data_IF_906658574413
#
_entry.id   IF_906658574413
#
_cell.length_a   1.000
_cell.length_b   1.000
_cell.length_c   1.000
_cell.angle_alpha   90.00
_cell.angle_beta   90.00
_cell.angle_gamma   90.00
#
_symmetry.space_group_name_H-M   'P 1'
#
loop_
_entity.id
_entity.type
_entity.pdbx_description
1 polymer ?
#
# COMPACT_ATOMS: atom_id res chain seq x y z
N UNK A 1 23.91 -48.61 -46.22
CA UNK A 1 24.14 -49.51 -45.34
C UNK A 1 23.12 -50.16 -43.95
N UNK A 2 22.18 -51.04 -44.40
CA UNK A 2 21.57 -51.65 -43.32
C UNK A 2 22.24 -52.29 -42.14
N UNK A 3 22.56 -52.20 -41.04
CA UNK A 3 22.78 -53.43 -40.02
C UNK A 3 21.98 -52.87 -38.93
N UNK A 4 20.97 -53.44 -37.75
CA UNK A 4 20.84 -54.14 -37.37
C UNK A 4 20.22 -53.91 -35.54
N UNK A 5 19.47 -53.95 -35.49
CA UNK A 5 18.64 -54.34 -33.89
C UNK A 5 19.80 -55.34 -33.13
N UNK A 6 19.83 -55.20 -31.49
CA UNK A 6 19.90 -55.99 -30.81
C UNK A 6 19.18 -55.21 -29.19
N UNK A 7 18.38 -55.55 -28.84
CA UNK A 7 17.89 -55.75 -27.80
C UNK A 7 18.21 -57.09 -26.55
N UNK A 8 18.76 -56.47 -25.76
CA UNK A 8 18.88 -57.77 -24.12
C UNK A 8 19.36 -57.15 -23.38
N UNK A 9 19.20 -57.30 -21.93
CA UNK A 9 18.14 -57.34 -20.56
C UNK A 9 18.75 -56.67 -19.80
N UNK A 10 18.02 -56.70 -18.79
CA UNK A 10 17.73 -56.87 -17.47
C UNK A 10 18.53 -56.46 -16.13
N UNK A 11 18.54 -55.30 -15.53
CA UNK A 11 18.68 -55.60 -14.15
C UNK A 11 18.06 -54.27 -13.37
N UNK A 12 17.07 -54.31 -12.54
CA UNK A 12 16.64 -54.38 -11.18
C UNK A 12 17.26 -53.54 -10.66
N UNK A 13 16.65 -52.92 -9.33
CA UNK A 13 16.62 -51.99 -8.38
C UNK A 13 16.58 -50.03 -9.07
N UNK A 14 15.18 -49.77 -8.23
CA UNK A 14 15.28 -48.90 -7.39
C UNK A 14 14.11 -48.10 -7.58
N UNK A 15 12.73 -48.99 -6.88
CA UNK A 15 11.90 -47.97 -6.50
C UNK A 15 11.78 -46.81 -5.41
N UNK A 16 11.92 -45.47 -6.19
CA UNK A 16 12.05 -44.18 -5.18
C UNK A 16 10.85 -43.95 -5.81
N UNK A 17 9.53 -44.69 -4.89
CA UNK A 17 8.60 -43.97 -4.57
C UNK A 17 8.58 -42.36 -4.21
N UNK A 18 8.34 -41.83 -4.94
CA UNK A 18 7.92 -40.50 -4.57
C UNK A 18 6.98 -40.04 -3.51
N UNK A 19 6.98 -40.60 -2.57
CA UNK A 19 6.15 -40.29 -1.12
C UNK A 19 6.46 -38.93 -0.91
N UNK A 20 6.22 -37.59 -1.73
CA UNK A 20 5.37 -36.11 -1.25
C UNK A 20 4.76 -36.87 0.14
N UNK A 21 5.62 -36.55 1.21
CA UNK A 21 5.58 -36.34 2.56
C UNK A 21 4.76 -34.84 2.25
N UNK A 22 3.13 -35.33 2.02
CA UNK A 22 2.28 -34.25 2.51
C UNK A 22 2.30 -34.16 4.19
N UNK A 23 3.46 -33.40 4.48
CA UNK A 23 3.43 -33.20 5.84
C UNK A 23 2.05 -32.20 6.12
N UNK A 24 0.89 -32.66 6.97
CA UNK A 24 -0.11 -32.29 7.35
C UNK A 24 0.69 -30.77 7.53
N UNK A 25 0.36 -29.94 6.61
CA UNK A 25 0.48 -28.33 7.05
C UNK A 25 -0.35 -28.39 7.87
N UNK A 26 0.13 -28.11 9.53
CA UNK A 26 -1.01 -27.81 10.97
C UNK A 26 -0.85 -26.45 10.46
N UNK A 27 -2.52 -26.02 10.34
CA UNK A 27 -2.95 -24.42 9.45
C UNK A 27 -2.29 -23.64 10.54
N UNK A 28 -1.56 -22.89 10.22
CA UNK A 28 -0.77 -22.02 10.72
C UNK A 28 -1.17 -20.98 11.26
N UNK A 29 -1.96 -20.98 12.41
CA UNK A 29 -2.77 -20.40 13.37
C UNK A 29 -2.18 -18.86 12.80
N UNK A 30 -2.95 -18.18 12.26
CA UNK A 30 -2.60 -16.51 11.76
C UNK A 30 -2.63 -15.46 12.84
N UNK A 31 -1.86 -15.54 13.42
CA UNK A 31 -1.54 -14.41 14.98
C UNK A 31 -1.09 -12.65 13.78
N UNK A 32 -1.80 -12.08 14.74
CA UNK A 32 -1.60 -10.59 14.07
C UNK A 32 -0.15 -10.39 13.45
N UNK A 33 1.33 -10.23 14.17
CA UNK A 33 2.82 -10.24 13.92
C UNK A 33 2.66 -11.19 12.65
N UNK A 34 2.41 -12.60 12.65
CA UNK A 34 2.29 -13.25 11.62
C UNK A 34 2.11 -12.74 10.40
N UNK A 35 0.68 -11.50 10.60
CA UNK A 35 0.06 -11.74 9.10
C UNK A 35 0.81 -9.77 8.82
N UNK A 36 1.32 -9.03 9.90
CA UNK A 36 2.37 -7.89 9.38
C UNK A 36 3.67 -8.36 8.97
N UNK A 37 4.04 -9.58 9.51
CA UNK A 37 5.20 -9.84 8.97
C UNK A 37 5.37 -10.42 7.05
N UNK A 38 4.48 -11.30 7.42
CA UNK A 38 3.83 -11.72 5.54
C UNK A 38 3.44 -10.35 4.66
N UNK A 39 2.72 -9.74 5.25
CA UNK A 39 2.12 -8.60 4.38
C UNK A 39 3.83 -7.45 4.32
N UNK A 40 4.09 -7.04 5.24
CA UNK A 40 5.61 -6.99 4.36
C UNK A 40 6.41 -7.33 3.58
N UNK A 41 6.44 -8.97 3.53
CA UNK A 41 7.48 -9.12 2.78
C UNK A 41 6.77 -9.78 1.34
N UNK A 42 5.77 -10.32 1.62
CA UNK A 42 4.66 -10.51 0.04
C UNK A 42 3.58 -9.28 -0.78
N UNK A 43 3.55 -8.25 0.33
CA UNK A 43 2.88 -7.16 -0.44
C UNK A 43 3.28 -6.88 -1.33
N UNK A 44 2.91 -7.17 -2.86
CA UNK A 44 3.25 -6.62 -4.42
C UNK A 44 3.25 -4.92 -4.60
N UNK A 45 2.76 -3.99 -3.95
CA UNK A 45 2.77 -2.77 -3.91
C UNK A 45 4.44 -2.40 -3.18
N UNK A 46 4.54 -2.95 -1.97
CA UNK A 46 6.20 -2.40 -1.63
C UNK A 46 7.54 -3.37 -2.80
N UNK A 47 6.94 -4.36 -3.51
CA UNK A 47 7.85 -4.89 -4.43
C UNK A 47 8.10 -3.24 -5.91
N UNK A 48 6.51 -3.13 -5.83
CA UNK A 48 6.79 -1.57 -6.81
C UNK A 48 7.38 -0.38 -6.62
N UNK A 49 7.36 -0.14 -5.21
CA UNK A 49 8.57 0.73 -4.29
C UNK A 49 9.62 0.67 -4.47
N UNK A 50 10.30 -0.70 -3.94
CA UNK A 50 11.56 -1.38 -4.22
C UNK A 50 11.91 -0.85 -5.61
N UNK A 51 11.19 -1.43 -6.82
CA UNK A 51 11.43 -1.16 -8.19
C UNK A 51 12.10 0.44 -8.49
N UNK A 52 10.94 1.11 -8.02
CA UNK A 52 10.82 2.14 -7.98
C UNK A 52 12.47 2.79 -7.24
N UNK A 53 12.64 2.37 -6.47
CA UNK A 53 13.91 3.20 -5.90
C UNK A 53 15.47 3.14 -6.58
N UNK A 54 15.19 1.11 -7.12
CA UNK A 54 16.19 0.96 -8.19
C UNK A 54 15.99 1.82 -9.40
N UNK A 55 15.35 1.89 -9.96
CA UNK A 55 14.75 2.80 -10.86
C UNK A 55 15.59 4.63 -10.56
N UNK A 56 15.13 4.79 -9.74
CA UNK A 56 16.00 6.07 -9.64
C UNK A 56 17.22 6.18 -9.28
N UNK A 57 18.09 5.16 -8.62
CA UNK A 57 19.28 4.78 -7.86
C UNK A 57 20.05 4.67 -9.51
N UNK A 58 19.57 3.55 -10.34
CA UNK A 58 19.91 3.88 -11.61
C UNK A 58 20.31 5.22 -12.87
N UNK A 59 19.07 5.77 -12.57
CA UNK A 59 19.11 7.02 -13.24
C UNK A 59 19.57 8.04 -12.46
N UNK A 60 20.10 8.07 -10.91
CA UNK A 60 21.21 8.79 -10.58
C UNK A 60 22.66 8.57 -11.21
N UNK A 61 23.17 7.44 -11.30
CA UNK A 61 24.04 7.52 -12.18
C UNK A 61 24.70 8.17 -12.79
N UNK A 62 23.96 8.28 -14.79
CA UNK A 62 24.49 9.32 -15.07
C UNK A 62 24.37 10.72 -14.98
N UNK A 63 23.43 10.92 -13.86
CA UNK A 63 22.58 12.51 -13.58
C UNK A 63 24.09 13.59 -13.92
N UNK A 64 25.15 13.36 -13.18
CA UNK A 64 26.30 14.14 -13.57
C UNK A 64 27.32 14.21 -14.57
N UNK A 65 27.31 13.22 -15.29
CA UNK A 65 27.37 12.74 -16.18
C UNK A 65 27.49 13.30 -17.56
N UNK A 66 28.42 13.39 -18.55
CA UNK A 66 28.58 14.70 -19.93
C UNK A 66 27.81 13.68 -20.91
N UNK A 67 26.74 14.16 -21.66
CA UNK A 67 26.44 13.64 -22.52
C UNK A 67 27.28 12.90 -23.72
N UNK A 68 26.45 11.61 -24.10
CA UNK A 68 27.21 10.75 -25.11
C UNK A 68 27.90 11.69 -26.38
N UNK A 69 29.08 11.49 -26.30
CA UNK A 69 30.12 12.50 -28.49
C UNK A 69 29.11 12.30 -28.51
N UNK A 70 28.47 12.75 -30.18
CA UNK A 70 28.25 13.18 -31.31
C UNK A 70 29.07 12.26 -32.19
N UNK A 71 29.15 11.46 -33.23
CA UNK A 71 29.76 11.37 -34.44
C UNK A 71 28.78 11.77 -35.29
N UNK A 72 29.91 13.10 -36.36
CA UNK A 72 29.76 13.76 -37.35
C UNK A 72 29.75 13.49 -38.52
N UNK A 73 29.23 12.93 -39.21
CA UNK A 73 29.42 12.69 -40.92
C UNK A 73 29.02 13.17 -41.60
N UNK A 74 28.83 14.01 -42.80
CA UNK A 74 29.08 14.55 -43.51
C UNK A 74 29.52 14.57 -44.94
N UNK A 75 28.79 15.32 -46.03
CA UNK A 75 29.35 16.08 -46.81
C UNK A 75 28.39 17.58 -47.51
N UNK A 76 29.71 18.88 -47.33
CA UNK A 76 30.03 20.25 -47.45
C UNK A 76 30.23 20.30 -48.76
N UNK A 77 29.41 21.72 -49.48
CA UNK A 77 29.61 22.11 -50.25
C UNK A 77 29.57 21.40 -51.92
N UNK A 78 28.24 20.11 -51.16
CA UNK A 78 27.76 19.62 -52.70
C UNK A 78 27.40 20.18 -53.59
N UNK A 79 27.46 20.08 -54.93
CA UNK A 79 27.17 20.41 -56.30
C UNK A 79 26.04 20.55 -56.60
N UNK A 80 25.15 21.61 -56.94
CA UNK A 80 24.15 21.32 -56.91
C UNK A 80 23.42 21.86 -58.44
N UNK A 81 24.30 22.57 -58.81
CA UNK A 81 24.34 22.82 -60.29
C UNK A 81 26.15 23.44 -61.02
N UNK A 82 26.52 23.66 -62.21
CA UNK A 82 27.00 23.76 -63.01
C UNK A 82 27.80 22.69 -63.37
N UNK A 83 29.12 22.51 -64.17
CA UNK A 83 29.83 21.67 -64.71
C UNK A 83 29.87 20.57 -63.98
N UNK A 84 30.23 20.21 -62.54
CA UNK A 84 30.21 19.22 -61.39
C UNK A 84 28.93 19.32 -61.09
N UNK A 85 28.08 19.28 -61.50
CA UNK A 85 26.73 19.10 -60.52
C UNK A 85 26.51 17.33 -60.54
N UNK A 86 26.04 16.95 -59.02
CA UNK A 86 26.01 15.35 -58.37
C UNK A 86 27.30 14.96 -58.51
N UNK A 87 28.43 15.23 -58.70
CA UNK A 87 29.81 14.94 -58.12
C UNK A 87 30.05 15.25 -56.85
N UNK A 88 30.77 14.15 -56.12
CA UNK A 88 30.97 14.13 -54.86
C UNK A 88 32.88 14.19 -54.68
N UNK A 89 33.38 14.03 -56.73
CA UNK A 89 34.62 14.15 -56.54
C UNK A 89 35.41 14.99 -57.14
N UNK A 90 34.43 15.37 -57.75
CA UNK A 90 35.28 16.56 -59.32
C UNK A 90 35.17 18.09 -58.95
N UNK A 91 34.20 18.50 -57.91
CA UNK A 91 34.20 19.82 -57.21
C UNK A 91 35.70 20.27 -56.81
N UNK A 92 36.60 20.61 -56.50
CA UNK A 92 37.83 20.90 -55.47
C UNK A 92 37.16 21.43 -54.45
N UNK A 93 36.08 22.06 -53.90
CA UNK A 93 35.32 22.63 -52.61
C UNK A 93 34.62 21.76 -52.11
N UNK A 94 34.27 20.43 -52.31
CA UNK A 94 33.65 19.68 -51.88
C UNK A 94 34.45 18.63 -50.96
N UNK A 95 34.03 18.35 -49.48
CA UNK A 95 34.41 17.96 -48.68
C UNK A 95 33.83 16.55 -47.80
N UNK A 96 34.46 15.37 -47.47
CA UNK A 96 33.98 14.69 -47.35
C UNK A 96 34.32 14.60 -45.50
N UNK A 97 33.24 15.13 -44.68
CA UNK A 97 33.82 15.05 -42.77
C UNK A 97 33.37 13.80 -42.35
N UNK A 98 34.38 13.78 -41.58
CA UNK A 98 33.87 12.75 -39.88
C UNK A 98 34.31 13.67 -39.11
N UNK A 99 33.41 13.98 -37.81
CA UNK A 99 33.50 14.80 -36.74
C UNK A 99 32.88 13.88 -35.64
N UNK A 100 33.99 14.48 -34.38
CA UNK A 100 33.11 14.51 -33.36
C UNK A 100 33.08 15.58 -32.22
N UNK A 101 31.37 15.75 -31.75
CA UNK A 101 31.53 16.85 -30.82
C UNK A 101 30.84 16.45 -29.47
N UNK A 102 31.30 17.19 -28.39
CA UNK A 102 31.04 16.98 -27.25
C UNK A 102 30.39 17.63 -26.34
N UNK A 103 29.43 17.95 -26.13
CA UNK A 103 28.50 19.04 -25.12
C UNK A 103 29.56 19.03 -24.05
N UNK A 104 29.67 19.92 -22.89
CA UNK A 104 30.08 20.92 -21.66
C UNK A 104 28.87 21.27 -21.51
N UNK A 105 28.39 21.25 -20.62
CA UNK A 105 27.34 21.74 -19.59
C UNK A 105 27.81 21.83 -18.55
N UNK A 106 27.40 23.78 -17.82
CA UNK A 106 28.37 23.95 -17.18
C UNK A 106 28.32 23.14 -15.83
N UNK A 107 28.88 23.83 -14.84
CA UNK A 107 28.99 22.74 -13.61
C UNK A 107 27.92 22.67 -12.73
N UNK A 108 27.28 23.92 -12.53
CA UNK A 108 26.41 24.24 -11.58
C UNK A 108 24.87 23.56 -12.26
N UNK A 109 24.84 23.15 -14.04
CA UNK A 109 23.81 22.27 -14.35
C UNK A 109 23.80 20.99 -14.04
N UNK A 110 25.63 20.41 -13.96
CA UNK A 110 25.45 19.05 -13.72
C UNK A 110 25.69 19.01 -12.27
N UNK A 111 25.91 19.74 -11.70
CA UNK A 111 25.76 19.82 -9.76
C UNK A 111 24.09 19.51 -9.68
N UNK A 112 23.73 20.72 -10.24
CA UNK A 112 21.73 20.64 -10.05
C UNK A 112 21.66 19.04 -10.50
N UNK A 113 21.76 18.73 -11.47
CA UNK A 113 20.95 17.38 -12.00
C UNK A 113 21.31 16.41 -11.23
N UNK A 114 22.84 16.21 -10.49
CA UNK A 114 22.72 15.13 -9.53
C UNK A 114 22.03 15.61 -8.35
N UNK A 115 22.22 16.50 -7.93
CA UNK A 115 21.12 17.07 -6.75
C UNK A 115 19.76 16.45 -6.89
N UNK A 116 18.77 16.55 -8.38
CA UNK A 116 17.73 16.42 -8.62
C UNK A 116 17.81 14.69 -8.42
N UNK A 117 19.07 14.61 -8.99
CA UNK A 117 18.38 12.57 -8.83
C UNK A 117 18.61 11.99 -7.79
N UNK A 118 19.51 12.61 -6.74
CA UNK A 118 19.78 11.97 -5.59
C UNK A 118 18.30 12.12 -4.46
N UNK A 119 18.19 13.43 -4.72
CA UNK A 119 16.64 13.83 -4.42
C UNK A 119 15.72 12.83 -4.39
N UNK A 120 15.17 12.14 -5.76
CA UNK A 120 14.62 11.56 -6.80
C UNK A 120 14.67 10.27 -5.65
N UNK A 121 16.09 10.36 -5.33
CA UNK A 121 16.25 8.49 -4.76
C UNK A 121 15.78 8.44 -2.79
N UNK A 122 15.85 9.89 -2.55
CA UNK A 122 15.61 9.97 -1.18
C UNK A 122 14.02 9.98 -1.14
N UNK A 123 12.77 10.66 -2.20
CA UNK A 123 11.59 10.71 -2.59
C UNK A 123 11.40 8.98 -2.52
N UNK A 124 11.84 8.50 -3.58
CA UNK A 124 11.13 7.04 -3.29
C UNK A 124 11.56 6.34 -2.39
N UNK A 125 12.63 6.54 -1.37
CA UNK A 125 13.00 5.74 0.10
C UNK A 125 11.80 6.29 0.71
N UNK A 126 10.83 7.70 0.75
CA UNK A 126 9.86 8.04 1.33
C UNK A 126 9.05 7.67 1.17
N UNK A 127 8.43 8.11 -0.22
CA UNK A 127 7.02 7.13 -0.34
C UNK A 127 7.20 5.38 0.01
N UNK A 128 8.38 4.79 -0.43
CA UNK A 128 8.41 3.58 0.31
C UNK A 128 7.84 3.67 1.59
N UNK A 129 8.36 4.13 2.48
CA UNK A 129 8.13 4.35 4.27
C UNK A 129 6.94 4.35 3.90
N UNK A 130 6.06 5.50 3.30
CA UNK A 130 4.70 5.51 3.66
C UNK A 130 4.19 4.34 3.23
N UNK A 131 3.98 3.79 2.11
CA UNK A 131 3.57 2.45 1.20
C UNK A 131 3.56 1.11 2.38
N UNK A 132 4.49 1.39 3.27
CA UNK A 132 5.17 0.05 4.41
C UNK A 132 3.95 0.36 5.58
N UNK A 133 3.90 1.75 6.15
CA UNK A 133 3.21 2.13 6.98
C UNK A 133 1.53 1.65 6.79
N UNK A 134 1.34 1.78 5.27
CA UNK A 134 -0.20 1.75 4.68
C UNK A 134 -0.46 0.26 4.56
N UNK A 135 0.68 -0.46 4.37
CA UNK A 135 0.39 -1.86 4.37
C UNK A 135 -0.16 -2.29 5.28
N UNK A 136 1.30 -1.99 6.60
CA UNK A 136 0.94 -2.99 8.08
C UNK A 136 -0.04 -2.13 8.68
N UNK A 137 -0.69 -0.70 8.19
CA UNK A 137 -1.97 -0.75 8.87
C UNK A 137 -2.97 -1.37 8.38
N UNK A 138 -3.23 -1.33 7.24
CA UNK A 138 -4.52 -2.22 6.64
C UNK A 138 -4.48 -3.54 6.54
N UNK A 139 -3.36 -4.18 7.05
CA UNK A 139 -3.17 -5.76 7.36
C UNK A 139 -3.77 -5.85 8.67
N UNK A 140 -3.59 -4.73 9.76
CA UNK A 140 -4.03 -4.78 10.85
C UNK A 140 -4.96 -4.54 11.16
N UNK A 141 -5.56 -3.98 9.99
CA UNK A 141 -7.28 -3.15 10.36
C UNK A 141 -7.94 -5.05 9.78
N UNK A 142 -7.68 -5.51 8.62
CA UNK A 142 -8.18 -6.58 7.85
C UNK A 142 -8.23 -7.47 8.64
N UNK A 143 -7.03 -7.65 9.69
CA UNK A 143 -6.66 -8.62 10.65
C UNK A 143 -7.54 -8.95 11.82
N UNK A 144 -8.19 -7.60 12.50
CA UNK A 144 -8.74 -7.50 13.59
C UNK A 144 -10.48 -6.97 13.23
N UNK A 145 -11.04 -7.20 11.76
CA UNK A 145 -12.75 -7.50 11.30
C UNK A 145 -12.15 -9.19 11.20
N UNK A 146 -11.37 -9.40 10.47
CA UNK A 146 -10.85 -11.18 10.54
C UNK A 146 -11.60 -11.75 11.43
N UNK A 147 -10.79 -11.58 12.82
CA UNK A 147 -10.21 -11.57 14.01
C UNK A 147 -12.37 -11.92 14.85
N UNK A 148 -12.74 -10.03 14.84
CA UNK A 148 -13.88 -10.42 14.84
C UNK A 148 -14.91 -10.76 14.91
N UNK A 149 -14.95 -11.24 13.10
CA UNK A 149 -16.38 -11.94 12.98
C UNK A 149 -16.05 -13.40 13.46
N UNK A 150 -14.94 -13.98 13.70
CA UNK A 150 -14.66 -15.60 13.66
C UNK A 150 -15.02 -15.69 15.36
N UNK A 151 -14.57 -14.36 16.18
CA UNK A 151 -15.49 -14.23 17.84
C UNK A 151 -16.80 -14.32 18.02
N UNK A 152 -17.43 -13.19 16.93
CA UNK A 152 -18.99 -13.09 16.32
C UNK A 152 -19.74 -14.72 16.37
N UNK A 153 -18.88 -15.56 14.86
CA UNK A 153 -19.85 -16.94 15.07
C UNK A 153 -19.23 -18.03 15.90
N UNK A 154 -18.62 -17.48 17.03
CA UNK A 154 -18.34 -18.84 17.87
C UNK A 154 -19.03 -18.49 18.94
N UNK A 155 -20.07 -17.47 19.17
CA UNK A 155 -21.40 -17.35 19.57
C UNK A 155 -22.54 -18.08 19.04
N UNK A 156 -22.67 -18.33 18.17
CA UNK A 156 -23.94 -19.06 17.42
C UNK A 156 -24.13 -20.45 17.88
N UNK A 157 -23.10 -21.03 18.23
CA UNK A 157 -23.45 -22.24 18.53
C UNK A 157 -23.95 -22.39 20.08
N UNK A 158 -23.59 -21.30 20.92
CA UNK A 158 -24.51 -21.44 22.46
C UNK A 158 -25.95 -20.69 22.32
N UNK A 159 -25.80 -19.58 21.17
CA UNK A 159 -27.39 -19.00 20.49
C UNK A 159 -28.39 -20.44 20.59
N UNK A 160 -27.72 -21.25 19.93
CA UNK A 160 -28.73 -22.32 19.01
C UNK A 160 -28.99 -23.21 20.48
N UNK A 161 -27.33 -23.24 21.28
CA UNK A 161 -28.41 -24.22 22.37
C UNK A 161 -28.83 -23.57 23.33
N UNK A 162 -29.15 -21.97 23.79
CA UNK A 162 -30.10 -21.78 24.50
C UNK A 162 -31.46 -21.55 23.80
N UNK A 163 -31.63 -22.03 22.27
CA UNK A 163 -32.42 -21.75 21.49
C UNK A 163 -33.35 -22.88 21.59
N UNK A 164 -32.40 -24.28 21.60
CA UNK A 164 -33.16 -25.50 21.89
C UNK A 164 -33.52 -25.85 22.99
N UNK A 165 -32.59 -25.44 24.36
CA UNK A 165 -33.40 -25.08 25.78
C UNK A 165 -34.48 -24.73 26.17
N UNK A 166 -34.54 -23.34 25.07
CA UNK A 166 -36.20 -22.90 25.37
C UNK A 166 -36.99 -23.63 24.53
N UNK A 167 -36.77 -24.26 23.34
CA UNK A 167 -38.03 -25.04 22.50
C UNK A 167 -38.13 -26.19 23.27
N UNK A 168 -37.35 -26.87 24.40
CA UNK A 168 -37.48 -28.12 25.11
C UNK A 168 -38.59 -27.63 26.81
N UNK A 169 -38.34 -26.86 27.02
CA UNK A 169 -39.31 -25.92 27.92
C UNK A 169 -40.91 -25.45 27.18
N UNK A 170 -40.89 -24.98 26.23
CA UNK A 170 -42.13 -24.72 25.71
C UNK A 170 -42.65 -25.71 25.24
N UNK A 171 -42.32 -27.25 25.04
CA UNK A 171 -42.68 -28.16 24.69
C UNK A 171 -43.03 -28.90 25.87
N UNK A 172 -42.37 -28.56 26.85
CA UNK A 172 -43.05 -29.60 28.49
C UNK A 172 -44.16 -28.45 29.10
N UNK A 173 -44.17 -26.98 28.78
CA UNK A 173 -45.45 -25.99 28.76
C UNK A 173 -46.70 -26.63 28.35
N UNK A 174 -46.36 -27.03 26.82
CA UNK A 174 -47.68 -27.52 25.75
C UNK A 174 -48.45 -28.63 26.77
N UNK A 175 -47.40 -29.47 26.44
CA UNK A 175 -47.61 -30.96 27.32
C UNK A 175 -48.55 -31.26 28.57
N UNK A 176 -47.98 -29.98 29.61
CA UNK A 176 -48.80 -29.64 30.80
C UNK A 176 -49.88 -28.78 30.70
N UNK A 177 -50.57 -28.68 29.90
CA UNK A 177 -51.39 -27.48 29.61
C UNK A 177 -51.50 -26.11 29.80
N UNK A 178 -50.24 -25.62 30.00
CA UNK A 178 -49.97 -24.48 31.01
C UNK A 178 -49.63 -23.28 29.30
N UNK A 179 -49.57 -23.93 28.61
CA UNK A 179 -48.99 -23.18 26.94
C UNK A 179 -49.49 -23.36 26.12
N UNK A 180 -49.85 -22.61 24.73
CA UNK A 180 -50.73 -22.58 23.68
C UNK A 180 -49.97 -23.71 23.10
N UNK A 181 -50.43 -24.59 21.53
CA UNK A 181 -49.73 -25.19 20.79
C UNK A 181 -49.17 -24.10 19.58
N UNK A 182 -49.97 -22.84 19.46
CA UNK A 182 -48.98 -21.85 18.80
C UNK A 182 -47.81 -21.46 19.10
N UNK A 183 -47.60 -21.61 20.48
CA UNK A 183 -45.87 -21.31 20.96
C UNK A 183 -44.70 -22.29 20.77
N UNK A 184 -45.23 -23.36 20.58
CA UNK A 184 -44.02 -24.21 19.69
C UNK A 184 -43.55 -23.69 18.16
N UNK A 185 -44.54 -22.97 17.81
CA UNK A 185 -43.48 -22.08 16.67
C UNK A 185 -42.74 -20.69 16.71
N UNK A 186 -42.82 -20.18 18.23
CA UNK A 186 -41.59 -19.01 18.53
C UNK A 186 -40.41 -19.50 18.90
N UNK A 187 -40.31 -20.31 19.26
CA UNK A 187 -38.33 -21.00 19.41
C UNK A 187 -37.89 -21.12 17.70
N UNK A 188 -38.84 -21.85 17.01
CA UNK A 188 -38.07 -22.50 15.19
C UNK A 188 -38.31 -21.00 14.64
N UNK A 189 -39.18 -19.73 14.82
CA UNK A 189 -39.04 -18.47 14.35
C UNK A 189 -37.59 -18.01 15.05
N UNK A 190 -37.32 -17.89 16.38
CA UNK A 190 -36.10 -17.11 16.44
C UNK A 190 -34.54 -18.14 16.12
N UNK A 191 -35.31 -19.62 15.96
CA UNK A 191 -34.00 -20.53 15.26
C UNK A 191 -33.56 -19.62 13.76
N UNK A 192 -35.01 -19.66 13.09
CA UNK A 192 -34.93 -19.05 11.51
C UNK A 192 -34.12 -17.65 11.66
N UNK A 193 -34.20 -17.06 12.57
CA UNK A 193 -33.45 -15.42 12.50
C UNK A 193 -32.11 -15.72 12.64
N UNK A 194 -31.84 -16.58 13.92
CA UNK A 194 -30.22 -17.06 14.22
C UNK A 194 -29.62 -17.00 12.88
N UNK A 195 -30.58 -18.58 11.80
CA UNK A 195 -29.41 -18.65 10.61
C UNK A 195 -29.05 -17.53 9.70
N UNK A 196 -30.46 -16.72 9.75
CA UNK A 196 -30.50 -15.20 8.64
C UNK A 196 -29.01 -14.73 8.83
N UNK A 197 -28.68 -14.50 10.28
CA UNK A 197 -27.90 -13.37 11.08
C UNK A 197 -26.31 -13.83 10.45
N UNK A 198 -26.29 -15.57 10.77
CA UNK A 198 -25.36 -16.48 10.86
C UNK A 198 -24.63 -16.45 8.95
N UNK A 199 -25.65 -16.03 8.22
CA UNK A 199 -25.76 -16.39 6.84
C UNK A 199 -24.86 -14.69 6.55
N UNK A 200 -25.34 -13.59 7.19
CA UNK A 200 -24.83 -12.42 6.89
C UNK A 200 -23.34 -12.82 7.60
N UNK A 201 -22.60 -12.96 8.60
CA UNK A 201 -21.03 -12.94 9.37
C UNK A 201 -20.82 -14.02 8.59
N UNK A 202 -21.25 -14.93 7.38
CA UNK A 202 -20.27 -16.06 6.42
C UNK A 202 -20.00 -15.24 5.26
N UNK A 203 -20.97 -14.50 5.27
CA UNK A 203 -20.76 -13.16 3.76
C UNK A 203 -19.82 -12.12 4.17
N UNK A 204 -20.14 -11.84 5.79
CA UNK A 204 -18.65 -11.12 5.94
C UNK A 204 -17.67 -11.50 6.28
N UNK A 205 -17.57 -12.12 7.02
CA UNK A 205 -16.33 -13.96 6.94
C UNK A 205 -15.70 -13.82 5.58
N UNK A 206 -16.48 -14.04 4.63
CA UNK A 206 -16.16 -13.73 3.20
C UNK A 206 -15.02 -12.74 2.57
N UNK A 207 -15.74 -11.60 2.89
CA UNK A 207 -14.87 -10.41 2.36
C UNK A 207 -13.84 -9.70 3.72
N UNK A 208 -13.81 -10.43 4.61
CA UNK A 208 -12.77 -9.85 5.33
C UNK A 208 -11.51 -10.86 5.40
N UNK A 209 -11.83 -11.83 5.20
CA UNK A 209 -10.73 -13.33 4.38
C UNK A 209 -9.99 -12.84 3.17
N UNK A 210 -11.14 -12.16 2.09
CA UNK A 210 -10.82 -11.13 0.86
C UNK A 210 -9.83 -10.19 1.14
N UNK A 211 -10.36 -9.37 1.74
CA UNK A 211 -9.65 -8.18 2.27
C UNK A 211 -7.76 -8.48 2.96
N UNK A 212 -7.80 -9.29 3.44
CA UNK A 212 -6.30 -10.06 4.19
C UNK A 212 -5.88 -10.38 3.33
N UNK A 213 -6.25 -11.39 2.29
CA UNK A 213 -5.80 -12.06 1.03
C UNK A 213 -4.96 -11.19 0.53
N UNK A 214 -5.56 -10.21 0.29
CA UNK A 214 -4.39 -8.76 -0.61
C UNK A 214 -3.58 -8.57 -0.02
N UNK A 215 -2.89 -8.66 1.53
CA UNK A 215 -1.74 -8.42 1.81
C UNK A 215 -1.26 -9.80 1.95
N UNK A 216 -1.30 -11.22 2.15
CA UNK A 216 -0.57 -12.01 3.17
C UNK A 216 -1.10 -13.23 1.79
N UNK A 217 -1.98 -13.11 0.56
CA UNK A 217 -1.80 -14.04 -0.28
C UNK A 217 -2.97 -15.23 0.53
N UNK A 218 -2.34 -16.75 0.15
CA UNK A 218 -3.18 -18.04 0.83
C UNK A 218 -3.03 -17.98 2.29
N UNK A 219 -2.40 -17.20 2.47
CA UNK A 219 -2.12 -17.18 4.57
C UNK A 219 -3.37 -16.95 4.95
N UNK A 220 -3.99 -15.81 4.51
CA UNK A 220 -5.23 -15.64 4.86
C UNK A 220 -6.64 -16.28 4.86
N UNK A 221 -6.47 -17.82 4.12
CA UNK A 221 -7.47 -18.96 4.54
C UNK A 221 -7.47 -19.48 5.99
N UNK A 222 -5.85 -19.34 6.66
CA UNK A 222 -6.09 -19.67 7.92
C UNK A 222 -6.61 -18.84 8.94
N UNK A 223 -6.95 -19.60 10.28
CA UNK A 223 -7.99 -18.85 11.09
C UNK A 223 -7.30 -18.04 12.14
N UNK A 224 -7.55 -16.72 12.19
CA UNK A 224 -7.19 -15.57 12.61
C UNK A 224 -7.03 -16.33 14.69
N UNK A 225 -5.78 -16.29 15.06
CA UNK A 225 -5.49 -16.46 16.69
C UNK A 225 -4.82 -15.72 17.75
N UNK A 226 -5.02 -15.55 18.93
CA UNK A 226 -4.57 -14.93 19.88
C UNK A 226 -5.80 -14.03 20.46
N UNK A 227 -5.15 -12.91 20.58
CA UNK A 227 -6.20 -11.62 21.46
C UNK A 227 -6.41 -10.35 20.63
N UNK A 228 -7.23 -9.30 20.75
CA UNK A 228 -7.35 -7.99 19.96
C UNK A 228 -6.04 -7.31 20.61
N UNK A 229 -4.79 -6.72 19.65
CA UNK A 229 -4.35 -6.15 20.02
C UNK A 229 -4.32 -4.84 21.32
N UNK A 230 -3.81 -4.49 22.10
CA UNK A 230 -3.70 -3.71 22.90
C UNK A 230 -2.87 -2.78 23.11
N UNK A 231 -2.97 -1.53 22.23
CA UNK A 231 -2.05 -0.31 22.05
C UNK A 231 -2.34 0.59 22.91
N UNK A 232 -1.00 1.25 23.73
CA UNK A 232 -1.25 2.37 24.48
C UNK A 232 -1.89 3.55 23.88
N UNK A 233 -2.46 3.69 24.24
CA UNK A 233 -2.81 5.79 22.97
C UNK A 233 -2.55 6.42 24.12
N UNK A 234 -1.31 6.92 23.74
CA UNK A 234 -0.83 8.66 24.43
C UNK A 234 -0.97 9.17 23.77
N UNK A 235 -2.71 10.21 23.85
CA UNK A 235 -2.36 11.66 23.29
C UNK A 235 -1.55 13.14 22.79
N UNK A 236 -1.01 12.41 24.30
CA UNK A 236 0.05 14.00 24.04
C UNK A 236 1.31 13.58 23.72
N UNK A 237 1.76 11.97 23.46
CA UNK A 237 3.01 12.10 22.72
C UNK A 237 2.50 12.00 20.97
N UNK A 238 0.91 11.62 20.65
CA UNK A 238 0.95 11.75 19.08
C UNK A 238 0.74 13.17 18.55
N UNK A 239 0.61 14.15 19.73
CA UNK A 239 0.81 15.47 19.03
C UNK A 239 2.06 15.86 18.17
N UNK A 240 2.93 15.29 18.91
CA UNK A 240 4.66 16.00 19.22
C UNK A 240 4.82 14.66 17.96
N UNK A 241 4.30 13.73 17.71
CA UNK A 241 4.56 12.75 16.80
C UNK A 241 4.16 12.98 15.34
N UNK A 242 2.96 13.82 15.00
CA UNK A 242 2.86 14.85 13.86
C UNK A 242 3.16 14.93 12.94
N UNK A 243 4.59 15.65 13.03
CA UNK A 243 5.58 16.54 12.78
C UNK A 243 6.57 15.45 12.19
N UNK A 244 6.30 14.25 12.46
CA UNK A 244 7.23 13.23 11.72
C UNK A 244 6.77 12.16 10.88
N UNK A 245 5.41 12.42 10.90
CA UNK A 245 4.14 11.38 9.71
C UNK A 245 5.07 10.80 8.71
N UNK A 246 5.21 9.59 8.09
CA UNK A 246 5.93 9.66 6.99
C UNK A 246 5.37 9.88 5.61
N UNK A 247 4.23 10.90 5.63
CA UNK A 247 3.49 11.57 4.94
C UNK A 247 4.18 12.72 4.64
N UNK A 248 3.93 13.37 5.79
CA UNK A 248 4.97 14.63 6.31
C UNK A 248 6.24 15.01 6.00
N UNK A 249 6.83 13.47 6.30
CA UNK A 249 8.23 13.82 5.83
C UNK A 249 8.40 13.25 4.85
N UNK A 250 7.59 12.72 3.72
CA UNK A 250 8.27 12.65 2.28
C UNK A 250 8.42 13.95 1.55
N UNK A 251 7.95 15.11 2.20
CA UNK A 251 7.77 16.40 1.73
C UNK A 251 9.23 16.49 1.73
N UNK A 252 9.91 16.15 2.79
CA UNK A 252 11.58 16.61 2.82
C UNK A 252 12.35 16.48 1.86
N UNK A 253 12.51 15.59 1.19
CA UNK A 253 13.22 15.10 -0.27
C UNK A 253 12.12 16.26 -1.41
N UNK A 254 11.17 15.82 -1.64
CA UNK A 254 10.45 16.52 -2.50
C UNK A 254 10.30 18.51 -2.62
N UNK A 255 10.73 18.71 -1.63
CA UNK A 255 11.13 20.24 -1.44
C UNK A 255 12.84 20.17 -1.75
N UNK A 256 13.52 19.22 -1.65
CA UNK A 256 14.87 19.01 -2.30
C UNK A 256 15.28 18.92 -3.32
N UNK A 257 14.60 17.85 -3.92
CA UNK A 257 13.86 17.79 -5.69
C UNK A 257 13.58 19.50 -6.27
N UNK A 258 12.68 19.87 -5.72
CA UNK A 258 11.93 21.06 -6.04
C UNK A 258 13.12 21.97 -6.13
N UNK A 259 14.20 22.22 -5.20
CA UNK A 259 15.10 23.35 -4.87
C UNK A 259 16.25 23.30 -5.78
N UNK A 260 16.62 21.74 -5.92
CA UNK A 260 17.85 21.25 -7.03
C UNK A 260 16.88 21.98 -8.62
N UNK A 261 16.04 21.73 -9.06
CA UNK A 261 15.31 22.31 -9.99
C UNK A 261 15.13 23.59 -10.40
N UNK A 262 14.84 24.32 -9.05
CA UNK A 262 14.98 25.36 -9.50
C UNK A 262 16.82 26.13 -9.44
N UNK A 263 17.60 25.07 -8.58
CA UNK A 263 19.05 25.55 -9.19
C UNK A 263 19.61 25.24 -10.56
N UNK A 264 19.04 24.12 -10.81
CA UNK A 264 18.84 23.76 -12.40
C UNK A 264 18.56 25.06 -13.53
N UNK A 265 17.27 25.57 -13.39
CA UNK A 265 16.73 26.67 -13.95
C UNK A 265 17.25 27.75 -13.87
N UNK A 266 18.51 28.15 -12.75
CA UNK A 266 18.77 29.47 -12.03
C UNK A 266 20.46 29.31 -13.47
N UNK A 267 21.15 27.97 -13.22
CA UNK A 267 21.96 27.32 -14.25
C UNK A 267 21.96 27.61 -15.65
N UNK A 268 20.73 27.76 -15.90
CA UNK A 268 20.38 27.80 -17.78
C UNK A 268 20.77 29.94 -17.72
N UNK A 269 21.33 30.14 -16.93
CA UNK A 269 21.76 31.64 -17.14
C UNK A 269 23.90 31.69 -17.16
N UNK A 270 23.78 30.76 -17.07
CA UNK A 270 25.20 30.22 -17.28
C UNK A 270 25.93 29.17 -18.79
N UNK A 271 26.45 29.66 -19.02
CA UNK A 271 26.63 29.12 -20.64
C UNK A 271 27.70 27.68 -20.92
N UNK A 272 26.61 27.13 -21.23
CA UNK A 272 27.08 25.75 -21.96
C UNK A 272 28.10 25.87 -22.87
N UNK A 273 29.10 25.02 -22.96
CA UNK A 273 30.14 25.16 -23.97
C UNK A 273 29.89 23.69 -24.70
N UNK A 274 30.92 23.29 -25.97
CA UNK A 274 31.10 22.56 -26.76
C UNK A 274 32.43 22.63 -27.75
N UNK A 275 33.20 21.49 -27.68
CA UNK A 275 34.21 21.18 -28.59
C UNK A 275 33.73 20.31 -29.78
N UNK A 276 34.40 20.45 -31.06
CA UNK A 276 34.53 19.80 -32.23
C UNK A 276 35.72 19.93 -32.75
N UNK A 277 36.04 18.35 -33.06
CA UNK A 277 36.93 18.14 -34.31
C UNK A 277 36.32 17.39 -35.26
N UNK A 278 37.01 17.94 -36.45
CA UNK A 278 36.61 17.65 -37.57
C UNK A 278 37.86 17.46 -38.81
N UNK A 279 37.72 16.05 -39.18
CA UNK A 279 38.68 15.37 -40.63
C UNK A 279 37.69 15.44 -41.47
N UNK A 280 38.30 16.34 -42.42
CA UNK A 280 37.95 17.02 -44.38
C UNK A 280 38.70 16.71 -45.08
N UNK A 281 38.21 15.58 -45.79
CA UNK A 281 38.95 15.13 -46.85
C UNK A 281 38.50 15.72 -48.34
N UNK A 282 39.41 16.61 -49.10
CA UNK A 282 38.80 17.60 -50.38
C UNK A 282 39.01 16.97 -51.47
N UNK A 283 38.94 17.51 -51.88
CA UNK A 283 39.38 17.14 -53.86
C UNK A 283 41.09 16.92 -53.97
N UNK A 284 41.62 15.92 -54.93
CA UNK A 284 43.06 15.06 -54.81
C UNK A 284 43.80 15.89 -54.85
N UNK A 285 43.58 17.23 -55.33
CA UNK A 285 44.33 18.43 -55.63
C UNK A 285 44.87 19.56 -54.13
N UNK A 286 43.91 19.10 -52.96
CA UNK A 286 44.45 19.97 -51.94
C UNK A 286 44.44 18.50 -51.10
N UNK A 287 45.21 18.89 -49.45
CA UNK A 287 45.26 18.23 -48.87
C UNK A 287 44.17 18.45 -47.94
N UNK A 288 44.24 17.48 -47.16
CA UNK A 288 43.22 17.41 -46.14
C UNK A 288 43.16 18.09 -44.90
N UNK A 289 42.22 18.54 -44.14
CA UNK A 289 42.63 19.72 -43.16
C UNK A 289 41.89 19.04 -42.01
N UNK A 290 42.05 19.26 -40.35
CA UNK A 290 41.37 19.35 -39.39
C UNK A 290 41.06 20.48 -38.96
N UNK A 291 39.68 20.91 -38.11
CA UNK A 291 39.09 21.53 -37.90
C UNK A 291 38.73 21.62 -36.67
N UNK A 292 39.11 22.50 -35.64
CA UNK A 292 38.66 22.61 -34.13
C UNK A 292 37.86 23.78 -34.35
N UNK A 293 36.51 23.43 -33.49
CA UNK A 293 35.14 24.63 -33.27
C UNK A 293 35.12 25.00 -31.71
N UNK A 294 35.17 25.94 -31.04
CA UNK A 294 34.01 25.93 -29.56
C UNK A 294 33.18 26.31 -29.85
N UNK A 295 31.59 26.15 -28.97
CA UNK A 295 30.78 27.16 -29.21
C UNK A 295 30.51 27.13 -27.55
N UNK A 296 29.12 28.51 -27.76
CA UNK A 296 28.89 28.50 -26.24
C UNK A 296 27.82 28.94 -26.91
N UNK A 297 26.49 28.82 -25.49
CA UNK A 297 25.66 29.21 -25.10
C UNK A 297 25.59 30.76 -24.86
N UNK A 298 25.01 31.61 -25.40
CA UNK A 298 24.66 33.04 -24.89
C UNK A 298 23.44 33.53 -24.21
N UNK A 299 23.19 33.73 -23.28
CA UNK A 299 21.54 33.84 -22.74
C UNK A 299 21.43 34.78 -22.78
N UNK A 300 21.25 36.06 -24.27
CA UNK A 300 20.67 37.01 -24.13
C UNK A 300 19.57 37.92 -23.83
N UNK A 301 18.75 36.75 -23.47
CA UNK A 301 17.32 37.30 -23.11
C UNK A 301 16.55 36.61 -22.04
N UNK A 302 17.18 36.98 -20.58
CA UNK A 302 16.83 36.27 -19.13
C UNK A 302 15.38 36.97 -19.00
N UNK A 303 15.24 38.16 -19.47
CA UNK A 303 13.60 38.47 -18.82
C UNK A 303 12.55 37.76 -19.84
N UNK A 304 12.75 37.18 -21.33
CA UNK A 304 11.73 36.18 -21.46
C UNK A 304 11.95 34.93 -21.34
N UNK A 305 12.98 34.12 -21.42
CA UNK A 305 13.07 32.80 -21.07
C UNK A 305 13.53 32.02 -19.59
N UNK A 306 14.68 32.85 -19.26
CA UNK A 306 15.16 31.88 -17.89
C UNK A 306 14.17 32.59 -16.35
N UNK A 307 14.12 33.93 -16.73
CA UNK A 307 13.56 34.41 -15.50
C UNK A 307 12.00 33.79 -15.48
N UNK A 308 11.07 33.79 -16.80
CA UNK A 308 9.78 32.78 -16.40
C UNK A 308 10.22 31.29 -15.94
N UNK A 309 11.06 30.93 -16.44
CA UNK A 309 11.54 28.91 -15.89
C UNK A 309 11.64 29.11 -14.64
N UNK A 310 12.74 30.15 -14.01
CA UNK A 310 13.21 29.86 -12.65
C UNK A 310 11.54 30.82 -11.64
N UNK A 311 10.89 31.92 -12.19
CA UNK A 311 9.36 31.99 -11.34
C UNK A 311 8.36 30.58 -11.44
N UNK A 312 8.95 30.18 -12.49
CA UNK A 312 7.78 28.47 -12.52
C UNK A 312 8.15 27.47 -11.36
N UNK A 313 9.32 27.40 -11.08
CA UNK A 313 10.09 26.37 -10.71
C UNK A 313 9.84 26.85 -9.01
N UNK A 314 10.41 28.26 -8.59
CA UNK A 314 9.87 28.59 -7.57
C UNK A 314 8.27 28.70 -7.24
N UNK A 315 7.30 28.88 -8.06
CA UNK A 315 5.79 28.75 -7.58
C UNK A 315 5.52 26.96 -7.57
N UNK A 316 6.16 25.95 -8.14
CA UNK A 316 6.02 24.93 -7.74
C UNK A 316 6.59 24.22 -6.48
N UNK A 317 8.18 25.19 -6.28
CA UNK A 317 8.31 24.61 -4.94
C UNK A 317 7.41 25.53 -3.74
N UNK A 318 7.00 26.37 -3.56
CA UNK A 318 5.88 27.28 -2.69
C UNK A 318 4.60 26.57 -2.93
N UNK A 319 4.00 25.79 -4.09
CA UNK A 319 3.10 24.82 -3.82
C UNK A 319 3.08 24.12 -3.12
N UNK A 320 4.19 22.84 -2.85
CA UNK A 320 5.14 22.04 -2.19
C UNK A 320 4.51 22.37 -0.40
N UNK A 321 5.28 23.37 -0.09
CA UNK A 321 4.98 24.67 1.21
C UNK A 321 3.31 24.49 1.35
N UNK A 322 2.69 24.87 -0.28
CA UNK A 322 1.38 24.75 1.01
C UNK A 322 0.68 23.62 1.23
N UNK A 323 0.80 22.82 0.12
CA UNK A 323 0.52 21.32 -0.13
C UNK A 323 0.80 20.51 1.24
N UNK A 324 2.33 20.51 1.92
CA UNK A 324 2.47 19.81 3.20
C UNK A 324 1.60 20.57 4.56
N UNK A 325 1.25 22.07 4.39
CA UNK A 325 0.35 22.82 5.71
C UNK A 325 -0.31 22.01 5.47
N UNK A 326 -1.47 21.94 4.21
CA UNK A 326 -3.05 21.39 4.20
C UNK A 326 -2.74 20.19 4.63
N UNK A 327 -1.89 19.18 3.96
CA UNK A 327 -1.79 17.66 5.13
C UNK A 327 -1.27 17.82 6.17
N UNK A 328 -0.51 18.93 6.69
CA UNK A 328 -0.90 18.94 7.93
C UNK A 328 -1.69 18.99 9.13
N UNK A 329 -2.35 19.88 8.50
CA UNK A 329 -3.80 20.47 9.12
C UNK A 329 -4.66 19.08 9.04
N UNK A 330 -4.57 18.42 7.69
CA UNK A 330 -5.65 17.20 7.85
C UNK A 330 -5.34 16.10 8.72
N UNK A 331 -4.41 16.02 8.87
CA UNK A 331 -3.55 14.52 9.45
C UNK A 331 -3.99 15.55 10.93
N UNK A 332 -3.82 16.59 11.41
CA UNK A 332 -4.04 17.01 12.84
C UNK A 332 -6.19 16.91 12.65
N UNK A 333 -6.27 17.30 12.12
CA UNK A 333 -7.86 17.00 12.69
C UNK A 333 -8.81 15.16 12.29
N UNK A 334 -7.57 14.39 11.43
CA UNK A 334 -7.63 13.38 11.42
C UNK A 334 -7.74 12.80 13.18
N UNK A 335 -6.07 13.22 13.78
CA UNK A 335 -5.64 12.76 15.24
C UNK A 335 -6.88 12.68 15.77
N UNK A 336 -7.06 14.48 16.02
CA UNK A 336 -8.58 14.86 16.78
C UNK A 336 -9.78 14.17 16.96
N UNK A 337 -10.73 13.57 15.33
CA UNK A 337 -11.41 13.24 15.53
C UNK A 337 -11.04 11.75 15.79
N UNK A 338 -10.21 10.71 15.89
CA UNK A 338 -9.54 9.61 16.36
C UNK A 338 -9.42 9.17 17.34
N UNK A 339 -8.97 10.58 18.20
CA UNK A 339 -8.64 10.37 19.83
C UNK A 339 -9.98 10.61 20.56
N UNK A 340 -11.20 11.02 19.79
CA UNK A 340 -12.56 11.64 20.44
C UNK A 340 -12.75 10.06 20.42
N UNK A 341 -12.97 9.48 19.39
CA UNK A 341 -13.78 8.06 19.27
C UNK A 341 -13.27 7.09 19.71
N UNK A 342 -11.91 7.34 19.98
CA UNK A 342 -11.02 5.98 20.70
C UNK A 342 -11.84 6.26 22.44
N UNK A 343 -11.88 7.43 22.93
CA UNK A 343 -12.66 7.80 24.46
C UNK A 343 -14.29 7.70 24.23
N UNK A 344 -14.89 7.81 23.45
CA UNK A 344 -16.17 7.20 23.07
C UNK A 344 -16.24 6.19 23.26
N UNK A 345 -15.43 4.83 22.72
CA UNK A 345 -15.15 3.75 22.08
C UNK A 345 -14.73 2.99 23.56
N UNK A 346 -13.76 3.62 24.51
CA UNK A 346 -13.71 2.96 25.71
C UNK A 346 -15.08 3.41 26.35
N UNK A 347 -15.51 4.34 26.52
CA UNK A 347 -16.63 4.42 27.24
C UNK A 347 -17.97 3.41 27.13
N UNK A 348 -18.42 3.32 25.85
CA UNK A 348 -18.93 2.29 25.01
C UNK A 348 -18.70 1.00 25.33
N UNK A 349 -17.18 0.54 25.45
CA UNK A 349 -17.23 -0.84 25.75
C UNK A 349 -17.38 -0.96 27.24
N UNK A 350 -17.20 -0.35 28.20
CA UNK A 350 -16.87 -0.29 29.73
C UNK A 350 -18.69 -0.29 30.15
N UNK A 351 -19.73 0.52 29.57
CA UNK A 351 -20.82 0.39 29.55
C UNK A 351 -21.45 -0.84 29.28
N UNK A 352 -20.72 -1.08 28.02
CA UNK A 352 -21.44 -2.42 27.48
C UNK A 352 -20.73 -3.88 28.26
N UNK A 353 -19.99 -3.70 29.09
CA UNK A 353 -19.52 -4.88 30.19
C UNK A 353 -20.40 -4.66 31.65
N UNK A 354 -20.01 -3.88 31.49
CA UNK A 354 -20.46 -3.47 33.59
C UNK A 354 -21.69 -3.21 33.54
N UNK A 355 -23.35 -2.78 32.59
CA UNK A 355 -24.30 -2.34 32.55
C UNK A 355 -24.90 -3.29 31.67
N UNK A 356 -24.65 -2.93 30.40
CA UNK A 356 -25.81 -3.90 29.35
C UNK A 356 -26.09 -5.39 29.34
N UNK A 357 -24.34 -5.77 29.38
CA UNK A 357 -24.67 -7.20 29.57
C UNK A 357 -25.40 -7.90 30.62
N UNK A 358 -24.70 -7.67 31.82
CA UNK A 358 -25.16 -7.72 32.92
C UNK A 358 -26.47 -8.27 32.75
N UNK A 359 -27.44 -6.66 32.46
CA UNK A 359 -28.75 -5.93 32.94
C UNK A 359 -29.28 -7.40 31.89
N UNK A 360 -29.02 -7.03 30.89
CA UNK A 360 -29.71 -8.16 29.71
C UNK A 360 -29.78 -9.40 29.83
N UNK A 361 -28.51 -10.46 30.54
CA UNK A 361 -28.78 -11.83 31.46
C UNK A 361 -30.07 -11.71 32.42
N UNK A 362 -29.79 -10.57 33.39
CA UNK A 362 -30.71 -10.34 34.72
C UNK A 362 -32.11 -10.85 33.98
N UNK A 363 -32.28 -9.62 32.89
CA UNK A 363 -33.82 -9.96 31.98
C UNK A 363 -34.33 -10.76 31.80
N UNK A 364 -33.36 -11.39 30.73
CA UNK A 364 -33.51 -13.31 30.35
C UNK A 364 -34.36 -13.88 32.01
N UNK A 365 -33.40 -14.09 32.98
CA UNK A 365 -33.28 -14.85 34.31
C UNK A 365 -35.04 -14.60 34.76
N UNK A 366 -35.46 -13.21 34.97
CA UNK A 366 -36.49 -12.96 35.80
C UNK A 366 -37.81 -13.38 34.44
N UNK A 367 -37.68 -13.16 32.95
CA UNK A 367 -38.24 -13.04 32.46
C UNK A 367 -38.86 -15.16 32.68
N UNK A 368 -37.76 -15.55 32.41
CA UNK A 368 -37.46 -17.39 32.11
C UNK A 368 -38.07 -17.84 33.52
N UNK A 369 -37.95 -17.37 34.48
CA UNK A 369 -38.70 -17.58 35.82
C UNK A 369 -39.62 -17.42 35.89
N UNK A 370 -40.23 -16.18 35.67
CA UNK A 370 -41.96 -16.21 35.07
C UNK A 370 -42.77 -16.76 34.52
N UNK A 371 -42.03 -16.58 33.08
CA UNK A 371 -42.85 -18.03 32.67
C UNK A 371 -42.46 -19.28 32.39
N UNK A 372 -41.67 -19.93 33.45
CA UNK A 372 -41.86 -21.20 33.91
C UNK A 372 -42.48 -21.27 35.36
N UNK A 373 -43.11 -19.84 35.87
CA UNK A 373 -44.06 -20.27 36.82
C UNK A 373 -45.58 -20.09 36.71
N UNK A 374 -45.28 -19.96 35.32
CA UNK A 374 -47.08 -19.94 34.84
C UNK A 374 -47.62 -18.40 34.55
N UNK A 375 -46.84 -17.13 35.10
CA UNK A 375 -47.41 -16.06 35.49
C UNK A 375 -46.72 -14.97 34.44
N UNK A 376 -45.76 -15.26 33.72
CA UNK A 376 -45.17 -14.62 32.58
C UNK A 376 -45.45 -14.59 31.05
N UNK A 377 -45.44 -14.16 29.79
CA UNK A 377 -45.72 -14.53 28.75
C UNK A 377 -44.71 -15.23 27.86
N UNK A 378 -44.34 -16.06 27.01
CA UNK A 378 -43.49 -16.72 26.08
C UNK A 378 -42.55 -15.38 25.10
N UNK A 379 -43.35 -14.11 24.60
CA UNK A 379 -42.54 -13.59 24.35
C UNK A 379 -41.82 -12.69 24.90
N UNK A 380 -42.24 -12.02 26.12
CA UNK A 380 -41.16 -11.52 26.77
C UNK A 380 -40.17 -12.26 27.19
N UNK A 381 -39.62 -13.76 26.94
CA UNK A 381 -38.85 -14.33 27.60
C UNK A 381 -38.17 -14.23 26.09
N UNK A 382 -38.85 -14.02 24.92
CA UNK A 382 -37.98 -14.18 23.13
C UNK A 382 -37.31 -13.02 23.26
N UNK A 383 -38.25 -11.90 23.33
CA UNK A 383 -38.10 -10.80 23.63
C UNK A 383 -36.57 -10.04 24.39
N UNK A 384 -36.70 -10.73 25.67
CA UNK A 384 -35.15 -10.49 26.78
C UNK A 384 -34.40 -11.01 26.06
N UNK A 385 -34.28 -12.51 25.47
CA UNK A 385 -33.27 -13.32 24.91
C UNK A 385 -32.60 -12.51 23.65
N UNK A 386 -33.39 -12.36 22.79
CA UNK A 386 -33.01 -11.43 21.62
C UNK A 386 -32.39 -9.70 22.01
N UNK A 387 -32.73 -9.02 22.60
CA UNK A 387 -31.92 -7.98 23.43
C UNK A 387 -30.37 -8.88 24.30
N UNK A 388 -30.49 -10.10 24.82
CA UNK A 388 -28.93 -10.30 25.13
C UNK A 388 -28.52 -10.75 24.14
N UNK A 389 -28.67 -11.13 23.10
CA UNK A 389 -27.61 -12.15 21.56
C UNK A 389 -27.33 -10.40 20.79
N UNK A 390 -28.14 -9.52 21.11
CA UNK A 390 -27.79 -8.14 20.71
C UNK A 390 -26.82 -7.79 20.90
N UNK A 391 -27.03 -7.69 22.62
CA UNK A 391 -26.00 -6.51 23.68
C UNK A 391 -25.20 -7.83 23.71
N UNK A 392 -24.81 -9.23 23.46
CA UNK A 392 -23.44 -9.98 23.01
C UNK A 392 -22.71 -9.63 21.53
N UNK A 393 -23.40 -9.33 21.17
CA UNK A 393 -22.91 -9.03 19.68
C UNK A 393 -22.07 -7.89 19.47
N UNK A 394 -23.12 -6.89 20.02
CA UNK A 394 -22.69 -5.53 20.06
C UNK A 394 -21.23 -5.87 20.62
N UNK A 395 -21.33 -6.20 21.78
CA UNK A 395 -19.92 -6.59 23.00
C UNK A 395 -18.75 -6.38 22.22
N UNK A 396 -18.54 -7.04 21.09
CA UNK A 396 -17.57 -7.74 19.77
C UNK A 396 -17.28 -6.55 19.24
N UNK A 397 -18.58 -5.88 18.49
CA UNK A 397 -18.43 -4.49 17.65
C UNK A 397 -18.00 -3.95 17.98
N UNK A 398 -18.22 -3.22 19.53
CA UNK A 398 -17.49 -1.94 20.35
C UNK A 398 -16.01 -1.95 20.09
N UNK A 399 -15.73 -3.44 21.03
CA UNK A 399 -14.21 -3.98 20.71
C UNK A 399 -13.69 -3.71 19.60
N UNK A 400 -14.24 -4.57 18.59
CA UNK A 400 -13.68 -4.49 17.23
C UNK A 400 -13.43 -3.36 16.79
N UNK A 401 -14.18 -2.09 16.61
CA UNK A 401 -13.92 -0.46 16.70
C UNK A 401 -13.06 -0.18 17.32
N UNK A 402 -12.85 0.05 18.77
CA UNK A 402 -11.99 0.35 19.68
C UNK A 402 -10.74 -0.01 18.96
N UNK A 403 -10.48 -1.85 18.94
CA UNK A 403 -9.02 -2.00 18.15
C UNK A 403 -8.79 -1.15 16.78
N UNK A 404 -9.53 -1.28 16.07
CA UNK A 404 -9.32 -0.61 15.12
C UNK A 404 -8.82 1.31 14.94
N UNK A 405 -9.53 1.49 15.45
CA UNK A 405 -9.45 2.79 16.39
C UNK A 405 -8.11 2.65 16.95
N UNK A 406 -7.71 2.47 17.42
CA UNK A 406 -6.33 2.21 18.26
C UNK A 406 -5.25 1.80 17.49
N UNK A 407 -5.45 0.55 16.55
CA UNK A 407 -4.80 0.50 15.14
C UNK A 407 -4.18 2.00 14.29
N UNK A 408 -5.30 2.79 14.12
CA UNK A 408 -5.22 3.64 13.38
C UNK A 408 -4.19 4.49 13.96
N UNK A 409 -4.32 4.84 15.20
CA UNK A 409 -3.90 6.04 15.77
C UNK A 409 -1.82 5.41 15.93
N UNK A 410 -2.04 4.26 16.43
CA UNK A 410 -0.82 3.27 16.63
C UNK A 410 -0.06 3.37 15.24
N UNK A 411 -0.18 2.94 14.43
CA UNK A 411 0.31 2.41 12.97
C UNK A 411 0.81 4.49 12.88
N UNK A 412 -0.01 5.38 12.45
CA UNK A 412 -0.32 6.13 12.29
C UNK A 412 1.01 7.48 12.92
N UNK A 413 0.93 7.24 14.19
CA UNK A 413 1.45 8.02 15.65
C UNK A 413 2.52 7.54 16.73
N UNK A 414 2.29 6.15 16.22
CA UNK A 414 2.99 5.62 17.76
C UNK A 414 4.29 4.69 17.40
N UNK A 415 4.42 4.33 16.08
CA UNK A 415 5.08 3.17 15.32
C UNK A 415 6.62 3.54 15.32
N UNK A 416 6.40 5.22 15.60
CA UNK A 416 8.06 6.04 15.01
C UNK A 416 9.43 5.60 16.11
N UNK A 417 9.32 4.67 16.75
CA UNK A 417 9.96 4.34 18.00
C UNK A 417 10.63 2.41 17.84
N UNK A 418 10.89 2.06 16.76
CA UNK A 418 11.90 1.09 17.02
C UNK A 418 12.42 1.20 15.01
#
# INVERSE_FOLDING_TARGET
MNFKCYCTGWSLVAGLAASVLALPSFAAALTLDEALRLAVNNAPSLTAQDAKIQAASSAAIPAGELPDPKLLLGVQNYPIGGPDRWSIDQDFMTMQMVGVRQEMPNSDKRKARIEIADAAVDRAAAERRVERLKVRQSTALAWISSYSIERKDALFQDFYKENRLLSDIVRAQIAGGRAQPADAVTPKQEAAQLAGQQDDLILQRAQARAALKRWIGSAANNKPVGSLPEWPVDASSYFHKLQHHPELAAFAPMTREAQAKVHEAVSEKQSDWSWELDYQRRGREFGDMVSVQFSWDLPLFPDSRQNPKIAAKQAELSQLEAEREALSREHTQQLENELADYERLNRAVRRNQESLLPLAKEKVELSMASYRSGKGDLYAVVAARRELIEARLKQIDVEEQRALTSARLYFAYGEFSQ
#
